data_IF_105076953383
#
_entry.id   IF_105076953383
#
_cell.length_a   1.000
_cell.length_b   1.000
_cell.length_c   1.000
_cell.angle_alpha   90.00
_cell.angle_beta   90.00
_cell.angle_gamma   90.00
#
_symmetry.space_group_name_H-M   'P 1'
#
loop_
_entity.id
_entity.type
_entity.pdbx_description
1 polymer ?
#
# COMPACT_ATOMS: atom_id res chain seq x y z
N UNK A 1 -34.30 72.50 -23.83
CA UNK A 1 -35.41 72.33 -23.61
C UNK A 1 -34.96 71.54 -21.83
N UNK A 2 -35.42 71.63 -20.47
CA UNK A 2 -35.54 70.42 -19.52
C UNK A 2 -34.15 70.87 -18.77
N UNK A 3 -33.93 71.16 -17.99
CA UNK A 3 -33.20 70.27 -16.73
C UNK A 3 -34.66 69.19 -16.35
N UNK A 4 -34.00 68.20 -15.35
CA UNK A 4 -32.70 68.51 -14.50
C UNK A 4 -31.94 67.02 -14.64
N UNK A 5 -31.27 65.88 -13.34
CA UNK A 5 -31.45 66.19 -11.89
C UNK A 5 -30.32 65.39 -11.27
N UNK A 6 -30.12 65.47 -10.36
CA UNK A 6 -29.19 64.86 -9.57
C UNK A 6 -29.86 63.27 -9.08
N UNK A 7 -28.62 62.24 -8.97
CA UNK A 7 -29.01 61.08 -7.57
C UNK A 7 -27.55 60.36 -7.04
N UNK A 8 -27.79 60.02 -5.98
CA UNK A 8 -26.68 59.07 -5.29
C UNK A 8 -26.16 58.01 -5.62
N UNK A 9 -25.19 57.90 -5.61
CA UNK A 9 -24.18 56.38 -5.38
C UNK A 9 -23.84 56.01 -4.09
N UNK A 10 -24.06 54.90 -3.50
CA UNK A 10 -24.47 54.30 -2.28
C UNK A 10 -23.35 53.95 -1.32
N UNK A 11 -23.05 53.86 -0.34
CA UNK A 11 -22.33 53.28 0.39
C UNK A 11 -23.07 52.25 0.51
N UNK A 12 -21.84 50.95 0.35
CA UNK A 12 -22.55 49.64 0.96
C UNK A 12 -21.87 49.14 2.02
N UNK A 13 -22.61 48.26 2.87
CA UNK A 13 -21.81 48.03 4.21
C UNK A 13 -21.81 46.75 3.89
N UNK A 14 -20.56 46.64 4.29
CA UNK A 14 -19.73 44.79 4.57
C UNK A 14 -20.24 44.52 5.61
N UNK A 15 -21.75 43.62 5.65
CA UNK A 15 -22.23 43.17 6.72
C UNK A 15 -20.81 41.58 7.16
N UNK A 16 -20.25 42.15 8.17
CA UNK A 16 -18.92 41.06 8.51
C UNK A 16 -19.98 39.58 9.21
N UNK A 17 -20.32 38.29 8.09
CA UNK A 17 -20.95 37.52 8.78
C UNK A 17 -19.70 36.57 9.59
N UNK A 18 -19.68 36.65 10.78
CA UNK A 18 -18.73 35.65 11.77
C UNK A 18 -19.63 33.97 11.83
N UNK A 19 -18.63 32.91 10.75
CA UNK A 19 -19.23 31.88 10.52
C UNK A 19 -18.43 31.06 11.57
N UNK A 20 -19.07 30.38 12.70
CA UNK A 20 -18.04 29.36 13.77
C UNK A 20 -18.34 28.43 12.67
N UNK A 21 -16.63 27.93 11.93
CA UNK A 21 -16.30 26.24 11.45
C UNK A 21 -16.14 25.74 12.60
N UNK A 22 -17.43 24.52 12.16
CA UNK A 22 -16.75 23.11 13.11
C UNK A 22 -16.42 22.36 12.16
N UNK A 23 -15.29 21.78 12.11
CA UNK A 23 -15.06 20.62 11.78
C UNK A 23 -14.73 20.34 10.00
N UNK A 24 -14.64 21.24 9.90
CA UNK A 24 -14.19 20.75 7.84
C UNK A 24 -12.58 20.42 7.96
N UNK A 25 -12.88 18.94 8.04
CA UNK A 25 -11.87 17.71 7.30
C UNK A 25 -11.04 18.33 6.42
N UNK A 26 -10.33 18.96 6.05
CA UNK A 26 -9.61 19.50 4.89
C UNK A 26 -9.32 18.40 4.08
N UNK A 27 -9.69 17.92 3.13
CA UNK A 27 -9.58 16.90 1.87
C UNK A 27 -8.46 17.93 0.95
N UNK A 28 -7.16 17.22 1.12
CA UNK A 28 -6.03 17.51 0.34
C UNK A 28 -6.32 17.80 -0.91
N UNK A 29 -5.37 19.03 -0.96
CA UNK A 29 -5.41 19.68 -2.95
C UNK A 29 -5.25 18.54 -3.93
N UNK A 30 -4.67 17.40 -3.68
CA UNK A 30 -4.82 16.53 -4.94
C UNK A 30 -6.35 15.31 -4.64
N UNK A 31 -7.10 16.09 -4.65
CA UNK A 31 -8.35 15.36 -4.55
C UNK A 31 -8.63 13.84 -5.31
N UNK A 32 -8.40 12.51 -5.32
CA UNK A 32 -8.08 11.50 -6.34
C UNK A 32 -9.38 10.61 -6.14
N UNK A 33 -9.46 9.69 -7.05
CA UNK A 33 -10.99 9.23 -6.96
C UNK A 33 -11.03 7.94 -6.15
N UNK A 34 -9.50 7.39 -5.98
CA UNK A 34 -9.21 6.02 -4.86
C UNK A 34 -9.94 6.41 -3.51
N UNK A 35 -10.61 5.78 -3.33
CA UNK A 35 -10.92 5.70 -1.68
C UNK A 35 -9.93 4.53 -0.84
N UNK A 36 -9.60 5.21 0.23
CA UNK A 36 -8.91 4.08 1.16
C UNK A 36 -9.12 4.35 2.26
N UNK A 37 -9.87 3.63 3.57
CA UNK A 37 -10.59 3.45 4.78
C UNK A 37 -9.52 2.58 5.92
N UNK A 38 -8.64 3.41 6.77
CA UNK A 38 -8.39 2.35 8.05
C UNK A 38 -8.81 2.57 9.24
N UNK A 39 -9.06 1.26 9.66
CA UNK A 39 -9.97 1.07 10.97
C UNK A 39 -9.15 0.43 11.91
N UNK A 40 -8.89 1.43 12.96
CA UNK A 40 -7.96 0.91 14.20
C UNK A 40 -9.19 -0.37 15.09
N UNK A 41 -8.31 -1.36 15.51
CA UNK A 41 -9.09 -2.61 16.24
C UNK A 41 -8.28 -2.45 17.49
N UNK A 42 -9.07 -2.51 18.54
CA UNK A 42 -8.67 -3.00 19.81
C UNK A 42 -8.55 -1.14 20.43
N UNK A 43 -7.03 -1.19 21.30
CA UNK A 43 -6.83 0.60 21.32
C UNK A 43 -5.78 0.85 20.78
N UNK A 44 -6.41 2.21 19.68
CA UNK A 44 -5.65 3.15 19.31
C UNK A 44 -4.49 3.61 19.49
N UNK A 45 -3.68 3.47 18.89
CA UNK A 45 -2.21 3.29 18.85
C UNK A 45 -1.66 4.94 19.17
N UNK A 46 -0.60 5.47 19.77
CA UNK A 46 -0.63 7.00 19.69
C UNK A 46 -0.31 7.59 18.66
N UNK A 47 -0.74 8.92 18.66
CA UNK A 47 -0.67 9.89 17.34
C UNK A 47 0.56 9.99 16.69
N UNK A 48 1.55 9.51 17.12
CA UNK A 48 3.08 9.32 15.99
C UNK A 48 3.22 8.35 15.94
N UNK A 49 2.33 6.75 15.97
CA UNK A 49 2.05 5.98 15.70
C UNK A 49 0.93 6.13 14.29
N UNK A 50 -0.48 6.58 14.99
CA UNK A 50 -1.63 6.79 13.67
C UNK A 50 -0.29 7.61 12.38
N UNK A 51 0.35 8.70 12.28
CA UNK A 51 0.91 9.56 11.93
C UNK A 51 1.60 8.95 10.52
N UNK A 52 2.05 7.80 10.64
CA UNK A 52 3.02 6.78 10.05
C UNK A 52 1.97 5.94 9.05
N UNK A 53 0.52 5.31 9.87
CA UNK A 53 0.13 5.09 8.93
C UNK A 53 -1.34 6.26 8.01
N UNK A 54 -0.84 7.33 8.36
CA UNK A 54 -1.92 8.47 7.51
C UNK A 54 -0.88 8.84 6.36
N UNK A 55 0.47 9.19 6.70
CA UNK A 55 1.38 9.25 5.49
C UNK A 55 1.22 7.94 4.05
N UNK A 56 1.33 6.97 5.20
CA UNK A 56 1.43 5.59 4.19
C UNK A 56 0.11 5.50 3.33
N UNK A 57 -1.07 5.43 3.93
CA UNK A 57 -2.06 5.91 3.01
C UNK A 57 -2.31 7.24 2.53
N UNK A 58 -1.75 8.40 3.29
CA UNK A 58 -1.84 9.48 1.97
C UNK A 58 -0.90 9.15 0.57
N UNK A 59 -0.24 8.45 0.73
CA UNK A 59 1.20 8.31 -0.37
C UNK A 59 0.29 6.99 -1.06
N UNK A 60 -0.30 6.04 -0.80
CA UNK A 60 -1.31 4.97 -1.87
C UNK A 60 -2.27 5.95 -2.14
N UNK A 61 -2.89 6.89 -1.79
CA UNK A 61 -4.33 7.36 -2.48
C UNK A 61 -3.45 8.42 -3.31
N UNK A 62 -2.42 9.11 -3.40
CA UNK A 62 -1.57 9.87 -4.24
C UNK A 62 -1.30 9.26 -5.38
N UNK A 63 -0.43 7.99 -5.05
CA UNK A 63 -0.68 7.22 -6.36
C UNK A 63 -1.48 6.53 -6.28
N UNK A 64 -2.74 6.34 -6.22
CA UNK A 64 -3.62 5.53 -7.07
C UNK A 64 -4.68 6.05 -7.45
N UNK A 65 -4.84 6.75 -8.31
CA UNK A 65 -5.45 8.33 -8.18
C UNK A 65 -6.94 7.40 -9.09
N UNK A 66 -6.98 6.44 -9.36
CA UNK A 66 -8.79 5.88 -10.57
C UNK A 66 -9.21 5.43 -9.38
N UNK A 67 -10.66 4.96 -9.56
CA UNK A 67 -11.99 5.01 -8.62
C UNK A 67 -11.08 3.21 -8.94
N UNK A 68 -12.24 2.30 -7.80
CA UNK A 68 -12.73 0.69 -7.78
C UNK A 68 -13.63 0.82 -8.04
N UNK A 69 -14.49 -0.33 -8.14
CA UNK A 69 -15.49 -0.95 -7.81
C UNK A 69 -16.32 -1.23 -6.79
N UNK A 70 -17.30 -0.32 -6.16
CA UNK A 70 -17.47 -0.41 -5.02
C UNK A 70 -18.37 -2.25 -4.46
N UNK A 71 -18.00 -2.88 -3.27
CA UNK A 71 -18.26 -3.48 -3.01
C UNK A 71 -19.31 -3.87 -2.00
N UNK A 72 -20.28 -4.44 -1.88
CA UNK A 72 -20.80 -5.04 -0.42
C UNK A 72 -20.38 -6.38 0.14
N UNK A 73 -20.22 -6.37 1.74
CA UNK A 73 -19.30 -7.62 2.30
C UNK A 73 -21.11 -8.48 1.65
N UNK A 74 -21.12 -9.43 2.13
CA UNK A 74 -22.46 -10.36 1.86
C UNK A 74 -22.30 -10.59 3.01
N UNK A 75 -23.41 -11.39 4.04
CA UNK A 75 -23.84 -12.10 4.82
C UNK A 75 -23.35 -13.40 5.52
N UNK A 76 -22.26 -13.86 4.55
CA UNK A 76 -21.52 -15.25 4.93
C UNK A 76 -19.99 -14.61 4.95
N UNK A 77 -19.46 -13.45 5.08
CA UNK A 77 -18.63 -12.82 5.58
C UNK A 77 -19.22 -12.03 7.23
N UNK A 78 -18.72 -12.93 7.92
CA UNK A 78 -19.51 -12.46 9.46
C UNK A 78 -18.54 -11.54 10.40
N UNK A 79 -17.49 -11.81 10.29
CA UNK A 79 -16.59 -11.06 11.45
C UNK A 79 -14.68 -11.13 10.71
N UNK A 80 -13.91 -10.41 11.64
CA UNK A 80 -12.58 -10.88 11.00
C UNK A 80 -11.99 -12.31 11.27
N UNK A 81 -12.08 -12.68 12.63
CA UNK A 81 -11.83 -14.18 12.03
C UNK A 81 -11.75 -15.23 11.23
N UNK A 82 -12.50 -14.91 10.08
CA UNK A 82 -12.37 -15.06 8.83
C UNK A 82 -11.20 -14.80 8.01
N UNK A 83 -10.45 -13.25 8.45
CA UNK A 83 -9.24 -12.48 7.95
C UNK A 83 -7.93 -13.79 8.80
N UNK A 84 -8.45 -13.70 10.05
CA UNK A 84 -7.27 -14.69 10.60
C UNK A 84 -7.04 -13.52 12.45
N UNK A 85 -8.28 -12.71 12.24
CA UNK A 85 -8.61 -11.60 13.33
C UNK A 85 -9.34 -12.03 14.61
N UNK A 86 -9.27 -13.01 15.02
CA UNK A 86 -10.25 -13.90 16.24
C UNK A 86 -10.15 -12.46 17.09
N UNK A 87 -11.08 -12.49 18.29
CA UNK A 87 -12.14 -11.31 18.89
C UNK A 87 -12.47 -10.04 18.24
N UNK A 88 -12.43 -9.62 17.04
CA UNK A 88 -13.05 -8.74 16.47
C UNK A 88 -14.20 -8.92 15.78
N UNK A 89 -15.06 -8.76 16.55
CA UNK A 89 -16.29 -8.95 15.90
C UNK A 89 -17.21 -8.06 14.93
N UNK A 90 -16.61 -6.68 14.61
CA UNK A 90 -16.97 -5.37 14.27
C UNK A 90 -16.87 -5.26 13.18
N UNK A 91 -17.68 -5.28 12.19
CA UNK A 91 -16.85 -4.94 11.08
C UNK A 91 -18.29 -3.67 10.12
N UNK A 92 -17.35 -2.49 9.65
CA UNK A 92 -18.03 -2.44 9.00
C UNK A 92 -19.14 -2.88 7.62
N UNK A 93 -20.19 -2.56 7.57
CA UNK A 93 -20.83 -3.07 6.68
C UNK A 93 -21.69 -2.00 5.54
N UNK A 94 -21.19 -0.98 5.80
CA UNK A 94 -21.31 0.25 4.53
C UNK A 94 -20.45 -0.57 3.43
N UNK A 95 -20.85 -0.40 2.49
CA UNK A 95 -20.16 -0.88 0.85
C UNK A 95 -18.80 -0.53 0.62
N UNK A 96 -17.73 -1.10 0.86
CA UNK A 96 -16.25 -0.58 0.61
C UNK A 96 -16.94 -0.30 -0.82
N UNK A 97 -15.41 1.28 -1.09
CA UNK A 97 -15.59 2.12 -2.56
C UNK A 97 -14.38 1.50 -3.14
N UNK A 98 -13.38 1.57 -2.28
CA UNK A 98 -12.18 1.24 -2.67
C UNK A 98 -11.44 0.35 -1.78
N UNK A 99 -10.76 0.56 -0.87
CA UNK A 99 -10.04 -0.34 0.40
C UNK A 99 -10.24 -0.29 0.90
N UNK A 100 -10.59 -1.05 2.08
CA UNK A 100 -11.32 -1.05 3.48
C UNK A 100 -9.98 -1.84 4.36
N UNK A 101 -9.06 -1.26 4.80
CA UNK A 101 -8.03 -1.57 5.82
C UNK A 101 -8.45 -1.94 7.51
N UNK A 102 -8.44 -3.44 8.07
CA UNK A 102 -8.42 -3.05 9.51
C UNK A 102 -7.15 -3.28 10.13
N UNK A 103 -6.37 -2.33 10.79
CA UNK A 103 -4.81 -2.32 11.81
C UNK A 103 -5.17 -2.55 12.62
N UNK A 104 -4.42 -3.52 14.06
CA UNK A 104 -4.12 -3.23 15.06
C UNK A 104 -2.49 -3.26 15.07
N UNK A 105 -2.35 -2.30 16.32
CA UNK A 105 -1.00 -2.82 16.78
C UNK A 105 -1.75 -3.47 18.31
N UNK A 106 -0.84 -4.83 18.45
CA UNK A 106 -0.73 -6.04 19.32
C UNK A 106 1.05 -6.57 19.68
N UNK A 107 1.14 -7.28 20.78
CA UNK A 107 1.96 -7.99 20.99
C UNK A 107 2.27 -9.17 19.95
N UNK A 108 2.87 -9.77 19.28
CA UNK A 108 3.24 -10.69 18.23
C UNK A 108 3.73 -12.07 19.00
N UNK A 109 5.06 -11.29 19.08
CA UNK A 109 6.40 -12.02 19.68
C UNK A 109 7.73 -11.12 20.42
N UNK A 110 7.41 -9.92 20.33
CA UNK A 110 8.18 -9.54 21.10
C UNK A 110 9.65 -8.45 19.70
N UNK A 111 10.68 -7.88 20.88
CA UNK A 111 11.62 -7.24 19.85
C UNK A 111 12.43 -7.78 18.99
N UNK A 112 12.69 -7.33 17.65
CA UNK A 112 13.42 -8.12 16.36
C UNK A 112 12.77 -9.50 16.03
N UNK A 113 11.18 -9.80 16.07
CA UNK A 113 10.53 -10.92 15.20
C UNK A 113 9.79 -10.11 14.30
N UNK A 114 8.75 -10.38 14.33
CA UNK A 114 7.79 -9.62 13.55
C UNK A 114 6.95 -8.66 13.47
N UNK A 115 7.90 -7.52 13.08
CA UNK A 115 7.77 -5.65 12.97
C UNK A 115 6.26 -5.67 12.65
N UNK A 116 5.74 -6.57 11.73
CA UNK A 116 4.42 -6.41 11.35
C UNK A 116 4.47 -7.91 10.32
N UNK A 117 2.86 -7.74 9.97
CA UNK A 117 2.83 -8.53 8.63
C UNK A 117 1.26 -8.04 8.20
N UNK A 118 1.05 -7.80 7.39
CA UNK A 118 -0.11 -7.68 6.30
C UNK A 118 -0.43 -8.16 5.08
N UNK A 119 -1.61 -7.73 4.46
CA UNK A 119 -2.53 -8.15 3.18
C UNK A 119 -3.30 -8.25 2.61
N UNK A 120 -4.05 -8.36 1.78
CA UNK A 120 -5.86 -8.68 1.38
C UNK A 120 -6.32 -10.11 2.11
N UNK A 121 -7.41 -9.34 2.61
CA UNK A 121 -8.57 -10.46 3.20
C UNK A 121 -9.69 -11.21 2.13
N UNK A 122 -9.65 -10.39 1.54
CA UNK A 122 -11.04 -10.21 0.19
C UNK A 122 -10.46 -9.51 -1.11
N UNK A 123 -10.72 -10.15 -1.89
CA UNK A 123 -10.36 -9.64 -3.81
C UNK A 123 -11.43 -9.74 -4.09
N UNK A 124 -11.84 -8.70 -5.30
CA UNK A 124 -12.74 -8.53 -6.13
C UNK A 124 -13.18 -9.70 -7.06
N UNK A 125 -13.94 -9.68 -8.00
CA UNK A 125 -13.94 -10.61 -9.17
C UNK A 125 -12.74 -10.13 -10.37
N UNK A 126 -12.23 -9.11 -10.17
CA UNK A 126 -11.34 -8.77 -11.06
C UNK A 126 -9.69 -8.62 -10.46
N UNK A 127 -9.36 -9.52 -8.95
CA UNK A 127 -8.61 -9.87 -8.33
C UNK A 127 -7.96 -8.38 -7.71
N UNK A 128 -8.34 -7.09 -7.80
CA UNK A 128 -8.08 -6.17 -6.69
C UNK A 128 -8.51 -6.37 -5.86
N UNK A 129 -7.61 -6.11 -4.32
CA UNK A 129 -8.08 -6.57 -3.09
C UNK A 129 -9.39 -5.20 -2.54
N UNK A 130 -10.10 -5.30 -1.67
CA UNK A 130 -11.27 -4.70 -1.00
C UNK A 130 -11.34 -4.42 -0.04
N UNK A 131 -11.29 -5.74 1.04
CA UNK A 131 -10.81 -5.30 2.38
C UNK A 131 -9.52 -6.32 2.87
N UNK A 132 -8.56 -5.28 3.71
CA UNK A 132 -7.26 -6.17 3.97
C UNK A 132 -7.08 -5.94 5.34
N UNK A 133 -5.94 -6.46 6.12
CA UNK A 133 -5.55 -6.29 7.62
C UNK A 133 -4.47 -5.80 7.53
N UNK A 134 -3.47 -5.13 8.72
CA UNK A 134 -2.58 -4.88 9.28
C UNK A 134 -2.35 -5.68 10.34
N UNK A 135 -1.14 -5.97 11.03
CA UNK A 135 -0.47 -6.25 12.34
C UNK A 135 0.42 -6.13 12.63
N UNK A 136 0.83 -5.15 13.57
CA UNK A 136 2.15 -4.45 14.32
C UNK A 136 2.45 -5.26 15.61
N UNK A 137 3.92 -5.39 15.96
CA UNK A 137 4.31 -6.07 17.22
C UNK A 137 4.23 -4.42 18.16
N UNK A 138 3.81 -4.12 18.90
CA UNK A 138 3.59 -3.66 19.86
C UNK A 138 5.24 -2.92 20.39
N UNK A 139 6.32 -3.66 20.78
CA UNK A 139 7.54 -3.48 21.14
C UNK A 139 7.99 -3.59 19.84
N UNK A 140 8.39 -3.41 18.71
CA UNK A 140 9.13 -3.11 18.04
C UNK A 140 8.65 -1.73 16.79
N UNK A 141 7.01 -1.25 17.03
CA UNK A 141 6.38 -0.52 16.61
C UNK A 141 7.30 0.98 17.13
N UNK A 142 7.86 0.81 18.80
CA UNK A 142 8.26 1.88 19.00
C UNK A 142 10.01 2.19 18.62
N UNK A 143 10.67 1.06 18.75
CA UNK A 143 11.92 1.10 18.02
C UNK A 143 11.84 1.44 16.57
N UNK A 144 10.85 1.06 15.87
CA UNK A 144 10.99 1.63 14.02
C UNK A 144 10.32 3.02 14.64
N UNK A 145 9.52 3.52 14.99
CA UNK A 145 9.23 5.14 15.34
C UNK A 145 10.45 5.51 15.74
N UNK A 146 11.31 5.55 16.77
CA UNK A 146 12.44 5.86 17.28
C UNK A 146 13.70 6.19 16.65
N UNK A 147 13.64 5.46 15.37
CA UNK A 147 14.71 5.02 14.49
C UNK A 147 14.02 5.87 13.28
N UNK A 148 13.07 6.26 13.13
CA UNK A 148 12.25 6.88 11.93
C UNK A 148 12.17 6.00 10.61
N UNK A 149 11.64 4.95 11.17
CA UNK A 149 11.38 3.53 10.23
C UNK A 149 10.03 3.24 10.02
N UNK A 150 9.22 3.76 10.90
CA UNK A 150 8.02 2.97 10.92
C UNK A 150 7.54 3.66 9.96
N UNK A 151 7.34 4.85 9.29
CA UNK A 151 6.18 5.01 7.34
C UNK A 151 6.89 4.24 7.20
N UNK A 152 8.18 4.14 6.20
CA UNK A 152 8.82 2.75 5.52
C UNK A 152 8.01 1.37 5.99
N UNK A 153 7.94 0.98 7.08
CA UNK A 153 7.50 -0.19 7.31
C UNK A 153 6.21 -0.82 7.11
N UNK A 154 5.13 0.83 7.47
CA UNK A 154 4.05 0.77 7.69
C UNK A 154 3.60 1.06 5.28
N UNK A 155 4.40 1.58 4.97
CA UNK A 155 3.82 1.64 3.54
C UNK A 155 4.40 0.64 3.08
N UNK A 156 5.19 -0.30 3.16
CA UNK A 156 5.58 -1.18 2.98
C UNK A 156 4.30 -2.00 2.67
N UNK A 157 3.98 -2.88 4.59
CA UNK A 157 2.71 -3.43 4.63
C UNK A 157 1.80 -3.44 3.92
N UNK A 158 1.28 -1.70 3.64
CA UNK A 158 -0.02 -1.54 2.73
C UNK A 158 0.15 -1.63 1.41
N UNK A 159 1.47 -1.41 1.11
CA UNK A 159 1.40 -2.13 -0.82
C UNK A 159 0.87 -3.13 -0.97
N UNK A 160 1.08 -4.52 0.28
CA UNK A 160 1.04 -5.72 0.27
C UNK A 160 -0.35 -6.08 0.69
N UNK A 161 -1.02 -5.16 1.44
CA UNK A 161 -2.38 -5.11 1.06
C UNK A 161 -3.46 -4.60 -0.22
N UNK A 162 -2.38 -3.52 -0.48
CA UNK A 162 -3.19 -3.18 -1.99
C UNK A 162 -2.85 -4.18 -3.32
N UNK A 163 -1.80 -5.25 -3.08
CA UNK A 163 -1.84 -6.28 -4.14
C UNK A 163 -0.51 -6.83 -4.48
N UNK A 164 0.37 -5.71 -3.90
CA UNK A 164 1.77 -6.13 -4.25
C UNK A 164 2.40 -7.40 -3.72
N UNK A 165 2.95 -8.40 -4.32
CA UNK A 165 3.35 -9.61 -4.00
C UNK A 165 1.66 -10.42 -4.16
N UNK A 166 0.89 -10.04 -3.23
CA UNK A 166 0.14 -11.14 -2.97
C UNK A 166 -1.29 -11.32 -4.25
N UNK A 167 -1.44 -10.35 -4.85
CA UNK A 167 -2.06 -11.14 -6.04
C UNK A 167 -1.46 -11.41 -7.71
N UNK A 168 -0.06 -11.25 -7.36
CA UNK A 168 0.58 -11.46 -9.07
C UNK A 168 0.20 -12.67 -9.78
N UNK A 169 0.07 -14.08 -8.95
CA UNK A 169 -0.33 -14.69 -9.69
C UNK A 169 -1.41 -14.42 -10.29
N UNK A 170 -2.91 -14.48 -9.55
CA UNK A 170 -4.14 -14.52 -10.38
C UNK A 170 -4.17 -13.26 -11.54
N UNK A 171 -2.96 -12.02 -11.43
CA UNK A 171 -3.12 -11.05 -12.53
C UNK A 171 -2.33 -11.62 -13.57
N UNK A 172 -1.52 -12.81 -13.39
CA UNK A 172 -0.19 -13.43 -14.25
C UNK A 172 0.95 -12.82 -14.78
N UNK A 173 1.06 -12.05 -13.85
CA UNK A 173 2.06 -10.91 -14.05
C UNK A 173 3.78 -11.26 -13.13
N UNK A 174 3.60 -12.94 -12.89
CA UNK A 174 4.76 -13.81 -12.48
C UNK A 174 5.00 -14.95 -12.78
N UNK A 175 6.16 -15.06 -13.50
CA UNK A 175 7.28 -16.66 -13.90
C UNK A 175 7.68 -17.06 -12.11
N UNK A 176 7.15 -17.88 -12.18
CA UNK A 176 8.27 -18.49 -10.68
C UNK A 176 8.60 -20.10 -11.35
N UNK A 177 8.14 -20.62 -12.51
CA UNK A 177 8.46 -21.73 -13.03
C UNK A 177 10.16 -21.75 -13.59
N UNK A 178 10.44 -20.99 -14.20
CA UNK A 178 12.33 -20.77 -14.31
C UNK A 178 12.62 -21.11 -13.58
N UNK A 179 13.33 -22.17 -13.26
CA UNK A 179 13.94 -23.04 -12.22
C UNK A 179 13.79 -22.88 -10.34
N UNK A 180 12.30 -21.83 -10.31
CA UNK A 180 12.25 -21.84 -9.32
C UNK A 180 12.83 -20.23 -7.87
N UNK A 181 14.45 -21.17 -8.26
CA UNK A 181 15.28 -19.51 -7.64
C UNK A 181 15.31 -18.50 -8.82
N UNK A 182 15.02 -18.45 -9.57
CA UNK A 182 15.10 -17.03 -10.21
C UNK A 182 13.97 -16.44 -11.00
N UNK A 183 13.02 -16.71 -9.78
CA UNK A 183 11.57 -15.78 -10.19
C UNK A 183 11.49 -14.59 -10.87
N UNK A 184 10.53 -14.31 -11.83
CA UNK A 184 10.94 -12.90 -12.15
C UNK A 184 8.91 -11.96 -12.71
N UNK A 185 9.10 -10.86 -12.40
CA UNK A 185 7.81 -10.14 -12.93
C UNK A 185 7.92 -9.89 -14.40
N UNK A 186 6.91 -10.26 -14.89
CA UNK A 186 6.68 -10.14 -16.35
C UNK A 186 5.43 -8.78 -16.78
N UNK A 187 5.00 -8.13 -15.71
CA UNK A 187 4.32 -6.87 -16.33
C UNK A 187 4.78 -5.99 -17.29
N UNK A 188 4.57 -5.45 -17.72
CA UNK A 188 4.66 -4.22 -18.59
C UNK A 188 5.09 -2.76 -17.76
N UNK A 189 4.54 -2.30 -17.06
CA UNK A 189 4.85 -1.20 -17.07
C UNK A 189 5.94 -1.00 -15.86
N UNK A 190 5.71 -1.52 -14.45
CA UNK A 190 7.29 -2.20 -14.09
C UNK A 190 8.92 -2.03 -14.14
N UNK A 191 8.40 -2.91 -15.45
CA UNK A 191 9.45 -3.07 -16.48
C UNK A 191 10.33 -2.29 -17.06
N UNK A 192 9.59 -1.38 -17.97
CA UNK A 192 9.57 -0.25 -18.65
C UNK A 192 9.76 1.22 -17.28
N UNK A 193 9.26 1.24 -16.35
CA UNK A 193 9.89 1.91 -15.28
C UNK A 193 10.99 1.04 -14.52
N UNK A 194 11.33 0.31 -14.19
CA UNK A 194 12.78 -0.39 -13.76
C UNK A 194 13.96 0.39 -14.77
N UNK A 195 13.54 -0.31 -16.45
CA UNK A 195 14.52 0.17 -17.18
C UNK A 195 14.82 1.54 -17.53
N UNK A 196 13.94 2.75 -17.19
CA UNK A 196 14.11 4.07 -18.17
C UNK A 196 14.04 4.89 -17.12
N UNK A 197 13.35 4.64 -16.01
CA UNK A 197 13.51 5.42 -14.84
C UNK A 197 14.72 4.97 -13.97
N UNK A 198 14.92 3.50 -13.15
CA UNK A 198 15.48 3.07 -12.12
C UNK A 198 17.16 3.05 -12.86
N UNK A 199 17.38 3.45 -14.08
CA UNK A 199 18.60 2.85 -14.52
C UNK A 199 19.10 1.34 -14.87
N UNK A 200 17.95 0.41 -14.62
CA UNK A 200 17.97 -0.98 -14.69
C UNK A 200 17.83 -1.42 -16.65
N UNK A 201 18.49 -1.18 -17.27
CA UNK A 201 18.05 -1.01 -18.81
C UNK A 201 18.42 -2.75 -19.28
N UNK A 202 19.91 -2.68 -18.61
CA UNK A 202 20.18 -4.19 -18.64
C UNK A 202 18.99 -5.46 -17.60
N UNK A 203 19.42 -4.68 -16.77
CA UNK A 203 18.42 -5.82 -15.53
C UNK A 203 17.47 -6.54 -15.70
N UNK A 204 16.66 -5.17 -15.95
CA UNK A 204 14.65 -5.35 -16.36
C UNK A 204 14.56 -5.26 -18.18
N UNK A 205 15.36 -5.79 -18.93
CA UNK A 205 15.38 -5.66 -20.33
C UNK A 205 14.25 -6.27 -20.72
N UNK A 206 14.10 -7.58 -20.19
CA UNK A 206 12.57 -8.36 -20.42
C UNK A 206 11.57 -8.84 -19.70
N UNK A 207 12.30 -8.77 -18.26
CA UNK A 207 11.31 -9.14 -16.85
C UNK A 207 12.25 -8.43 -15.76
N UNK A 208 11.50 -7.77 -14.54
CA UNK A 208 11.84 -7.52 -13.43
C UNK A 208 12.52 -8.59 -12.70
N UNK A 209 13.61 -8.31 -11.89
CA UNK A 209 13.91 -9.65 -10.65
C UNK A 209 13.16 -10.36 -9.68
N UNK A 210 12.60 -11.16 -9.58
CA UNK A 210 11.81 -11.20 -8.09
C UNK A 210 12.50 -11.76 -7.35
N UNK A 211 12.45 -11.58 -6.03
CA UNK A 211 12.98 -12.43 -4.69
C UNK A 211 12.21 -13.30 -4.95
N UNK A 212 13.25 -14.64 -4.92
CA UNK A 212 13.29 -15.78 -4.85
C UNK A 212 14.37 -16.95 -3.88
N UNK A 213 15.28 -16.24 -3.06
CA UNK A 213 16.43 -17.19 -3.01
C UNK A 213 16.59 -16.79 -1.04
N UNK A 214 16.09 -17.50 -0.94
CA UNK A 214 16.24 -17.47 1.14
C UNK A 214 15.34 -18.49 1.71
N UNK A 215 14.31 -18.61 2.58
CA UNK A 215 13.67 -19.12 3.15
C UNK A 215 12.51 -19.49 2.84
N UNK A 216 11.56 -20.05 3.45
CA UNK A 216 10.57 -20.00 3.05
C UNK A 216 9.45 -18.37 3.54
N UNK A 217 8.90 -18.28 2.87
CA UNK A 217 7.71 -16.68 3.76
C UNK A 217 8.12 -15.32 2.20
N UNK A 218 9.32 -14.46 2.64
CA UNK A 218 9.83 -13.48 1.50
C UNK A 218 9.37 -14.00 0.72
N UNK A 219 9.50 -15.13 -0.18
CA UNK A 219 9.22 -15.42 -1.79
C UNK A 219 8.23 -15.26 -2.42
N UNK A 220 8.54 -14.83 -3.59
CA UNK A 220 7.52 -14.28 -5.24
C UNK A 220 6.76 -13.44 -5.02
N UNK A 221 6.97 -12.68 -3.60
CA UNK A 221 6.19 -11.05 -3.29
C UNK A 221 6.85 -10.02 -2.56
N UNK A 222 8.28 -10.06 -3.60
CA UNK A 222 9.18 -9.10 -3.29
C UNK A 222 9.74 -8.94 -4.48
N UNK A 223 10.70 -7.47 -4.67
CA UNK A 223 11.64 -7.20 -5.40
C UNK A 223 13.05 -8.22 -4.85
N UNK A 224 13.89 -8.69 -6.15
CA UNK A 224 14.86 -9.00 -5.40
C UNK A 224 16.18 -8.42 -4.55
N UNK A 225 16.40 -9.05 -3.16
CA UNK A 225 17.08 -7.81 -2.67
C UNK A 225 18.56 -7.81 -3.37
N UNK A 226 19.33 -8.83 -3.46
CA UNK A 226 20.58 -8.66 -4.30
C UNK A 226 20.68 -7.93 -5.80
N UNK A 227 19.53 -7.05 -6.32
CA UNK A 227 19.58 -6.64 -7.42
C UNK A 227 19.18 -4.89 -6.80
N UNK A 228 17.67 -5.09 -5.60
CA UNK A 228 17.53 -3.69 -5.37
C UNK A 228 17.74 -2.94 -4.19
N UNK A 229 18.06 -3.63 -3.19
CA UNK A 229 19.18 -3.32 -2.38
C UNK A 229 17.70 -2.70 -1.23
N UNK A 230 18.08 -1.59 -0.96
CA UNK A 230 17.03 -0.72 -0.35
C UNK A 230 15.81 -0.29 -0.62
N UNK A 231 15.28 -0.32 -1.84
CA UNK A 231 14.23 -0.09 -2.44
C UNK A 231 12.88 -1.23 -1.94
N UNK A 232 11.97 -0.24 -1.68
CA UNK A 232 11.11 -0.34 -0.30
C UNK A 232 10.44 -1.63 -0.79
N UNK A 233 9.93 -2.55 -1.73
CA UNK A 233 9.31 -3.86 -1.51
C UNK A 233 10.89 -4.59 -2.14
N UNK A 234 12.14 -4.74 -1.25
CA UNK A 234 12.27 -5.49 -1.05
C UNK A 234 12.25 -6.07 0.19
N UNK A 235 12.12 -7.49 0.48
CA UNK A 235 12.02 -8.11 2.04
C UNK A 235 12.92 -7.61 3.29
N UNK A 236 13.78 -6.53 3.15
CA UNK A 236 15.07 -6.87 4.17
C UNK A 236 14.81 -5.10 4.30
N UNK A 237 14.89 -4.41 5.47
CA UNK A 237 14.44 -3.47 5.94
C UNK A 237 16.18 -2.87 6.14
N UNK A 238 16.88 -2.58 4.96
CA UNK A 238 18.68 -2.15 5.23
C UNK A 238 18.71 -0.75 6.12
N UNK A 239 20.23 -0.31 6.24
CA UNK A 239 19.93 0.78 6.97
C UNK A 239 20.09 2.02 6.10
N UNK A 240 19.02 3.05 6.51
CA UNK A 240 19.52 4.39 5.56
C UNK A 240 18.21 4.60 5.01
N UNK A 241 17.83 5.17 3.71
CA UNK A 241 16.74 5.84 2.83
C UNK A 241 16.58 4.46 2.20
N UNK A 242 14.51 4.36 2.33
CA UNK A 242 14.11 3.07 1.72
C UNK A 242 13.17 3.97 0.79
N UNK A 243 13.66 4.01 -0.93
CA UNK A 243 12.86 4.78 -1.74
C UNK A 243 11.85 3.97 -2.25
N UNK A 244 10.72 4.80 -2.50
CA UNK A 244 9.30 3.91 -3.08
C UNK A 244 9.31 3.87 -4.78
N UNK A 245 10.21 3.41 -5.39
CA UNK A 245 10.45 4.20 -6.67
C UNK A 245 9.57 3.58 -7.62
N UNK A 246 9.54 3.87 -9.03
CA UNK A 246 8.91 4.03 -10.23
C UNK A 246 8.39 2.48 -10.66
N UNK A 247 9.53 1.37 -10.27
CA UNK A 247 9.37 -0.01 -10.30
C UNK A 247 7.82 -0.29 -10.04
N UNK A 248 8.26 -0.18 -8.41
CA UNK A 248 6.74 -0.42 -7.63
C UNK A 248 5.58 0.05 -8.26
N UNK A 249 5.68 1.41 -8.36
CA UNK A 249 4.38 1.92 -8.67
C UNK A 249 3.78 1.41 -10.52
N UNK A 250 4.96 0.81 -11.02
CA UNK A 250 4.90 0.59 -12.82
C UNK A 250 4.17 -1.02 -12.29
N UNK A 251 4.50 -2.08 -11.00
CA UNK A 251 3.66 -3.21 -10.20
C UNK A 251 2.12 -3.15 -9.64
N UNK A 252 2.12 -1.81 -9.38
CA UNK A 252 0.38 -1.13 -9.03
C UNK A 252 -0.37 -1.39 -10.53
N UNK A 253 0.53 -0.18 -11.64
CA UNK A 253 -0.32 0.26 -12.94
C UNK A 253 -0.37 -1.93 -13.71
N UNK A 254 0.94 -2.48 -13.98
CA UNK A 254 0.64 -4.22 -14.05
C UNK A 254 -0.80 -4.84 -13.29
N UNK A 255 -1.14 -4.65 -12.39
CA UNK A 255 -1.95 -5.59 -11.51
C UNK A 255 -3.10 -4.45 -11.92
N UNK A 256 -3.87 -3.79 -12.47
CA UNK A 256 -4.66 -2.86 -13.00
C UNK A 256 -5.16 -1.63 -12.07
N UNK A 257 -4.68 -0.88 -11.32
CA UNK A 257 -4.69 0.10 -10.93
C UNK A 257 -4.45 1.60 -11.82
N UNK A 258 -5.24 2.57 -11.83
CA UNK A 258 -4.47 3.99 -12.40
C UNK A 258 -3.95 4.32 -12.01
N UNK A 259 -2.65 4.78 -12.30
CA UNK A 259 -1.18 5.16 -10.70
C UNK A 259 -0.96 7.07 -11.31
N UNK A 260 -0.72 7.49 -10.71
CA UNK A 260 0.15 8.55 -10.65
C UNK A 260 2.16 8.13 -10.31
N UNK A 261 2.72 8.66 -11.24
CA UNK A 261 4.35 8.17 -10.75
C UNK A 261 4.57 9.66 -10.01
N UNK A 262 4.10 10.56 -9.77
CA UNK A 262 4.38 11.71 -8.87
C UNK A 262 4.74 11.37 -7.20
N UNK A 263 4.65 10.61 -6.76
CA UNK A 263 4.47 9.91 -5.68
C UNK A 263 6.08 9.14 -5.63
N UNK A 264 6.79 9.01 -7.22
CA UNK A 264 8.16 8.26 -7.30
C UNK A 264 9.42 8.76 -6.27
N UNK A 265 9.51 7.80 -5.48
CA UNK A 265 11.01 8.17 -4.68
C UNK A 265 12.42 8.20 -5.62
N UNK A 266 13.35 9.21 -6.08
CA UNK A 266 14.32 8.70 -6.77
C UNK A 266 14.93 7.45 -6.07
N UNK A 267 15.25 6.60 -7.69
CA UNK A 267 15.82 5.78 -6.92
C UNK A 267 17.13 5.21 -8.25
N UNK A 268 17.46 4.03 -8.30
CA UNK A 268 18.19 3.76 -9.15
C UNK A 268 18.69 1.97 -8.46
N UNK A 269 18.73 1.18 -9.64
CA UNK A 269 19.60 0.27 -9.18
C UNK A 269 21.16 0.06 -9.07
N UNK A 270 21.33 -0.30 -7.89
CA UNK A 270 22.76 -0.24 -7.29
C UNK A 270 23.92 -1.16 -8.14
N UNK A 271 25.27 -0.19 -8.10
CA UNK A 271 26.28 -0.79 -8.62
C UNK A 271 26.56 -1.82 -7.74
N UNK A 272 27.66 -2.79 -8.77
CA UNK A 272 28.16 -4.46 -7.57
C UNK A 272 28.70 -4.09 -6.77
N UNK A 273 29.37 -2.45 -6.43
CA UNK A 273 30.27 -2.21 -5.31
C UNK A 273 28.83 -1.85 -4.09
N UNK A 274 28.23 -1.38 -4.67
CA UNK A 274 26.92 -1.04 -3.28
C UNK A 274 26.45 -2.20 -2.88
N UNK A 275 26.07 -3.18 -3.43
CA UNK A 275 24.92 -4.48 -3.33
C UNK A 275 26.08 -5.11 -2.68
N UNK A 276 27.17 -4.67 -2.52
CA UNK A 276 28.28 -5.68 -1.51
C UNK A 276 28.64 -5.37 -0.07
N UNK A 277 28.28 -3.93 -0.03
CA UNK A 277 28.36 -2.87 1.08
C UNK A 277 26.54 -2.87 1.67
N UNK A 278 25.34 -2.75 1.16
CA UNK A 278 24.32 -3.39 1.58
C UNK A 278 24.19 -4.66 2.25
N UNK A 279 24.30 -5.32 1.51
CA UNK A 279 24.73 -7.39 1.85
C UNK A 279 25.85 -7.37 2.91
N UNK A 280 26.41 -6.61 3.67
CA UNK A 280 27.10 -6.77 4.70
C UNK A 280 26.91 -5.44 6.22
N UNK A 281 25.67 -5.00 5.69
CA UNK A 281 25.27 -3.76 6.93
C UNK A 281 23.93 -4.86 7.42
N UNK A 282 23.86 -4.43 8.87
CA UNK A 282 22.33 -5.15 9.36
C UNK A 282 20.75 -5.03 9.19
N UNK A 283 20.76 -5.76 8.34
CA UNK A 283 19.43 -6.18 7.50
C UNK A 283 18.33 -6.35 8.79
N UNK A 284 16.94 -6.26 8.91
CA UNK A 284 15.99 -6.73 9.74
C UNK A 284 14.77 -7.60 8.57
N UNK A 285 14.06 -8.86 8.54
CA UNK A 285 13.79 -9.47 7.77
C UNK A 285 12.35 -8.36 7.96
N UNK A 286 11.30 -8.55 6.59
CA UNK A 286 10.20 -8.26 7.12
C UNK A 286 8.96 -9.72 6.74
N UNK A 287 7.96 -9.76 7.12
CA UNK A 287 6.73 -10.50 7.40
C UNK A 287 6.31 -11.25 6.02
N UNK A 288 5.95 -12.51 6.54
CA UNK A 288 5.00 -13.21 4.92
C UNK A 288 3.98 -12.09 4.82
N UNK A 289 3.81 -11.84 3.78
CA UNK A 289 2.67 -11.37 3.36
C UNK A 289 1.52 -11.88 3.67
N UNK A 290 0.55 -11.26 3.94
CA UNK A 290 -1.11 -12.29 4.52
C UNK A 290 -1.33 -12.49 2.69
N UNK A 291 -1.69 -13.66 2.04
CA UNK A 291 -2.18 -13.88 0.85
C UNK A 291 -4.04 -13.77 0.88
N UNK A 292 -4.42 -13.37 0.06
CA UNK A 292 -6.12 -13.45 0.36
C UNK A 292 -6.92 -14.62 0.81
N UNK A 293 -7.79 -14.79 1.33
CA UNK A 293 -8.64 -15.44 2.33
C UNK A 293 -9.91 -16.11 1.69
N UNK A 294 -10.55 -14.81 1.13
CA UNK A 294 -11.61 -14.69 0.18
C UNK A 294 -11.54 -14.18 -1.33
N UNK A 295 -12.26 -14.40 -1.94
CA UNK A 295 -12.49 -13.40 -3.47
C UNK A 295 -14.33 -13.51 -3.79
N UNK A 296 -14.89 -12.16 -4.40
CA UNK A 296 -16.20 -12.35 -4.83
C UNK A 296 -16.08 -13.09 -5.99
N UNK A 297 -17.13 -13.61 -5.94
CA UNK A 297 -17.69 -13.82 -7.27
C UNK A 297 -18.32 -12.94 -8.52
N UNK A 298 -18.35 -12.85 -9.66
CA UNK A 298 -19.59 -11.76 -10.49
C UNK A 298 -20.98 -11.41 -10.11
N UNK A 299 -21.18 -12.33 -9.00
CA UNK A 299 -22.84 -12.30 -8.62
C UNK A 299 -22.40 -11.71 -7.03
N UNK A 300 -21.15 -11.22 -6.40
CA UNK A 300 -20.81 -10.71 -4.88
C UNK A 300 -20.92 -11.64 -4.09
N UNK A 301 -20.83 -13.04 -4.10
CA UNK A 301 -20.75 -14.43 -3.35
C UNK A 301 -19.46 -14.37 -2.72
N UNK A 302 -19.46 -14.67 -1.18
CA UNK A 302 -18.29 -14.59 -0.97
C UNK A 302 -17.55 -16.30 -1.31
N UNK A 303 -16.21 -16.68 -2.00
CA UNK A 303 -15.59 -17.63 -2.72
C UNK A 303 -14.39 -17.85 -1.86
N UNK A 304 -14.01 -19.01 -1.22
CA UNK A 304 -12.94 -19.49 -1.05
C UNK A 304 -11.54 -19.15 -1.66
N UNK A 305 -10.78 -17.84 -1.27
CA UNK A 305 -9.71 -18.04 -1.90
C UNK A 305 -8.54 -19.26 -2.89
N UNK A 306 -8.43 -19.65 -3.99
CA UNK A 306 -7.64 -20.30 -5.12
C UNK A 306 -7.09 -19.38 -5.56
N UNK A 307 -5.20 -19.57 -5.53
CA UNK A 307 -4.49 -19.14 -6.55
C UNK A 307 -5.11 -19.34 -7.74
N UNK A 308 -4.49 -19.02 -8.97
CA UNK A 308 -4.99 -19.71 -10.27
C UNK A 308 -3.61 -20.27 -10.56
N UNK A 309 -3.08 -20.99 -11.56
CA UNK A 309 -1.84 -22.18 -11.52
C UNK A 309 -1.56 -22.25 -13.23
#
# INVERSE_FOLDING_TARGET
>A
MTFPSISRRLALAVLAAIITACGTSTRPEQSTAYELELIWLGTEPSAQVRNSFDVAGNTIRATIVGPLSSVALPASFTNLSQCGLPGHPDIGREPIRGLRIYAIVESIDGPGGTLGSAGPCLIRNDDTPALGVMRFDDADVQNLLSAGRLPSVVLHEMLHVVGFGTVWTDKGVIDTATNGADARYTGLFARQACRDFNGGATVCANTVPVHSTDGVGSRYSHWRENVFANELMTPFLGSGATPFSATTIGALEDIGYEVSYETAHPFTLPGTAALRADAAAPQLELGEPMLPRFKLDGAGRLTPYRPRR
#
